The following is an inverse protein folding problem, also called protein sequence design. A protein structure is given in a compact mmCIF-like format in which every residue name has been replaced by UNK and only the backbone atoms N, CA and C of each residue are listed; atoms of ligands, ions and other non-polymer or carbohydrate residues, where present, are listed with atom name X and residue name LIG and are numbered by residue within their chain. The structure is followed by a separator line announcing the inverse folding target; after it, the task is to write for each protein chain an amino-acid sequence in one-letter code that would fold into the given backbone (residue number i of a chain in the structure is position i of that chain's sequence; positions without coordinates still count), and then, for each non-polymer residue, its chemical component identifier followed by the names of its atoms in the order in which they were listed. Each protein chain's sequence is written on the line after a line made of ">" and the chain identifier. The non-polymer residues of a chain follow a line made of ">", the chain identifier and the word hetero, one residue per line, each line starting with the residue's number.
data_IF_500484947649
#
_entry.id   IF_500484947649
#
_cell.length_a   1.000
_cell.length_b   1.000
_cell.length_c   1.000
_cell.angle_alpha   90.00
_cell.angle_beta   90.00
_cell.angle_gamma   90.00
#
_symmetry.space_group_name_H-M   'P 1'
#
loop_
_entity.id
_entity.type
_entity.pdbx_description
1 polymer ?
#
# COMPACT_ATOMS: atom_id res chain seq x y z
N UNK A 1 19.68 5.79 7.10
CA UNK A 1 18.91 7.48 7.19
C UNK A 1 17.97 7.54 5.78
N UNK A 2 18.34 6.70 5.37
CA UNK A 2 17.21 6.75 3.97
C UNK A 2 15.65 6.34 4.57
N UNK A 3 15.41 4.87 5.45
CA UNK A 3 14.27 4.51 6.29
C UNK A 3 13.68 5.44 7.05
N UNK A 4 14.17 6.09 7.78
CA UNK A 4 13.94 7.63 8.63
C UNK A 4 13.04 8.47 7.69
N UNK A 5 13.47 9.19 6.20
CA UNK A 5 13.03 10.16 5.10
C UNK A 5 11.69 9.42 4.96
N UNK A 6 11.35 8.43 4.36
CA UNK A 6 10.33 7.49 3.48
C UNK A 6 9.06 7.53 5.11
N UNK A 7 9.72 7.15 5.94
CA UNK A 7 8.72 7.02 7.40
C UNK A 7 8.22 8.56 7.65
N UNK A 8 9.20 9.83 7.24
CA UNK A 8 8.71 10.86 7.85
C UNK A 8 7.45 11.35 6.82
N UNK A 9 7.82 11.12 5.46
CA UNK A 9 7.20 11.66 4.80
C UNK A 9 5.59 11.00 4.49
N UNK A 10 5.74 9.71 5.09
CA UNK A 10 4.47 9.17 4.83
C UNK A 10 3.42 9.24 6.08
N UNK A 11 4.14 9.62 7.17
CA UNK A 11 3.36 10.43 8.53
C UNK A 11 3.18 11.55 8.30
N UNK A 12 3.91 12.65 7.56
CA UNK A 12 3.31 13.85 7.27
C UNK A 12 2.21 13.81 5.81
N UNK A 13 2.30 13.02 4.58
CA UNK A 13 1.08 13.09 4.05
C UNK A 13 -0.27 12.51 4.71
N UNK A 14 -0.32 11.24 5.80
CA UNK A 14 -1.06 11.11 6.46
C UNK A 14 -2.07 11.85 7.65
N UNK A 15 -1.09 12.78 8.10
CA UNK A 15 -1.49 14.19 8.80
C UNK A 15 -2.08 14.81 8.48
N UNK A 16 -1.54 15.49 7.03
CA UNK A 16 -2.20 16.55 5.87
C UNK A 16 -3.14 15.86 5.68
N UNK A 17 -3.25 14.33 5.15
CA UNK A 17 -5.17 13.90 4.55
C UNK A 17 -6.16 13.92 5.43
N UNK A 18 -5.79 13.47 6.76
CA UNK A 18 -6.51 13.99 8.47
C UNK A 18 -6.99 15.06 8.25
N UNK A 19 -6.41 16.16 8.18
CA UNK A 19 -6.76 17.39 8.36
C UNK A 19 -7.39 18.12 7.42
N UNK A 20 -7.02 17.41 6.42
CA UNK A 20 -8.04 18.14 5.24
C UNK A 20 -9.42 17.19 5.28
N UNK A 21 -9.74 16.29 5.62
CA UNK A 21 -10.43 15.35 5.81
C UNK A 21 -11.10 15.84 7.06
N UNK A 22 -11.02 16.05 8.33
CA UNK A 22 -11.40 16.65 9.20
C UNK A 22 -12.46 18.31 8.64
N UNK A 23 -11.86 18.86 7.76
CA UNK A 23 -12.30 20.26 7.22
C UNK A 23 -13.63 19.90 6.55
N UNK A 24 -13.63 18.61 6.18
CA UNK A 24 -14.91 18.80 4.96
C UNK A 24 -16.08 18.41 5.67
N UNK A 25 -17.27 19.20 5.17
CA UNK A 25 -18.40 19.43 6.36
C UNK A 25 -19.73 18.77 5.52
N UNK A 26 -19.36 18.14 4.35
CA UNK A 26 -20.18 17.24 3.65
C UNK A 26 -20.04 16.12 3.41
N UNK A 27 -20.62 14.98 2.65
CA UNK A 27 -19.86 13.92 2.05
C UNK A 27 -19.79 13.77 1.14
N UNK A 28 -19.76 15.13 -0.07
CA UNK A 28 -19.35 15.15 -1.17
C UNK A 28 -18.81 15.84 -1.10
N UNK A 29 -18.05 16.52 -0.29
CA UNK A 29 -16.36 17.19 -0.26
C UNK A 29 -15.43 15.92 0.26
N UNK A 30 -15.87 15.07 1.16
CA UNK A 30 -14.95 14.74 1.94
C UNK A 30 -15.10 13.09 0.42
N UNK A 31 -15.54 12.69 -0.25
CA UNK A 31 -15.37 12.10 -1.51
C UNK A 31 -14.68 12.49 -2.58
N UNK A 32 -14.82 14.20 -2.75
CA UNK A 32 -14.06 14.54 -3.92
C UNK A 32 -12.10 14.76 -3.27
N UNK A 33 -12.43 14.88 -1.81
CA UNK A 33 -10.78 14.99 -0.99
C UNK A 33 -10.19 13.53 -1.15
N UNK A 34 -10.98 12.87 -0.51
CA UNK A 34 -10.20 11.30 -1.18
C UNK A 34 -9.53 11.09 -2.09
N UNK A 35 -10.83 11.29 -3.20
CA UNK A 35 -10.04 10.92 -4.65
C UNK A 35 -8.97 12.17 -5.33
N UNK A 36 -8.79 12.91 -4.97
CA UNK A 36 -7.81 14.01 -5.22
C UNK A 36 -6.17 13.22 -4.31
N UNK A 37 -6.31 12.63 -2.83
CA UNK A 37 -5.52 12.29 -2.30
C UNK A 37 -5.40 10.96 -2.67
N UNK A 38 -5.83 10.41 -3.19
CA UNK A 38 -5.72 9.08 -3.72
C UNK A 38 -4.82 9.16 -4.99
N UNK A 39 -5.11 9.93 -5.75
CA UNK A 39 -4.78 10.57 -7.36
C UNK A 39 -3.55 10.90 -7.41
N UNK A 40 -3.32 11.58 -6.24
CA UNK A 40 -1.65 12.46 -5.80
C UNK A 40 -0.85 11.30 -5.13
N UNK A 41 -1.50 9.94 -4.55
CA UNK A 41 -0.46 9.27 -4.36
C UNK A 41 -0.10 7.50 -5.00
N UNK A 42 -0.67 8.20 -6.40
CA UNK A 42 0.21 7.50 -7.19
C UNK A 42 1.61 7.15 -7.47
N UNK A 43 2.04 6.24 -6.58
CA UNK A 43 3.21 5.77 -6.39
C UNK A 43 3.34 4.97 -7.98
N UNK A 44 4.27 5.52 -8.66
CA UNK A 44 5.20 4.74 -9.45
C UNK A 44 6.06 3.63 -8.64
N UNK A 45 5.41 2.74 -7.98
CA UNK A 45 6.29 1.50 -8.10
C UNK A 45 6.45 0.65 -9.58
N UNK A 46 8.13 1.53 -9.86
CA UNK A 46 8.26 0.08 -11.11
C UNK A 46 9.19 -1.06 -10.33
N UNK A 47 8.14 -1.71 -9.95
CA UNK A 47 8.32 -3.18 -8.95
C UNK A 47 8.98 -4.04 -10.46
N UNK A 48 9.68 -3.46 -11.73
CA UNK A 48 10.09 -3.60 -12.85
C UNK A 48 11.03 -4.86 -12.17
N UNK A 49 11.14 -6.09 -11.56
CA UNK A 49 11.81 -6.82 -11.70
C UNK A 49 10.95 -8.07 -10.26
N UNK A 50 9.51 -7.88 -10.34
CA UNK A 50 9.27 -9.15 -9.01
C UNK A 50 8.56 -9.86 -10.06
N UNK A 51 9.05 -10.64 -10.40
CA UNK A 51 8.09 -11.78 -11.65
C UNK A 51 6.75 -11.72 -10.76
N UNK A 52 5.40 -11.81 -10.88
CA UNK A 52 4.31 -12.29 -10.71
C UNK A 52 4.32 -14.01 -9.83
N UNK A 53 4.43 -14.40 -8.86
CA UNK A 53 4.59 -15.64 -8.13
C UNK A 53 3.32 -15.82 -8.12
N UNK A 54 2.58 -16.62 -8.68
CA UNK A 54 1.17 -16.95 -9.08
C UNK A 54 0.91 -17.64 -7.37
N UNK A 55 0.26 -17.18 -6.76
CA UNK A 55 -0.11 -17.37 -5.26
C UNK A 55 -1.23 -18.33 -5.68
N UNK A 56 -0.98 -19.39 -5.39
CA UNK A 56 -1.88 -20.84 -5.47
C UNK A 56 -2.89 -20.75 -3.85
N UNK A 57 -3.62 -20.38 -3.77
CA UNK A 57 -4.95 -20.68 -2.23
C UNK A 57 -4.15 -21.09 -1.05
N UNK A 58 -4.11 -19.87 -0.48
CA UNK A 58 -4.18 -19.92 0.72
C UNK A 58 -4.85 -20.42 1.65
N UNK A 59 -5.12 -22.19 1.96
CA UNK A 59 -5.89 -22.79 2.65
C UNK A 59 -5.54 -22.56 4.09
N UNK A 60 -7.12 -21.91 4.80
CA UNK A 60 -6.51 -21.73 5.96
C UNK A 60 -7.45 -22.83 6.87
N UNK A 61 -6.40 -23.63 7.11
CA UNK A 61 -7.05 -24.67 7.96
C UNK A 61 -5.92 -24.35 9.41
N UNK A 62 -5.95 -24.20 10.24
CA UNK A 62 -5.74 -24.50 11.76
C UNK A 62 -4.55 -23.95 12.15
N UNK A 63 -4.26 -22.67 12.32
CA UNK A 63 -3.25 -22.07 13.11
C UNK A 63 -1.54 -22.42 12.63
N UNK A 64 -1.44 -22.93 11.91
CA UNK A 64 0.39 -23.09 11.03
C UNK A 64 -0.08 -22.45 9.80
N UNK A 65 0.51 -21.55 9.72
CA UNK A 65 0.54 -20.61 8.20
C UNK A 65 1.51 -21.39 7.76
N UNK A 66 2.06 -22.04 7.05
CA UNK A 66 3.63 -22.66 6.62
C UNK A 66 3.10 -22.65 5.32
N UNK A 67 4.48 -21.60 4.97
CA UNK A 67 4.85 -21.15 3.67
C UNK A 67 6.03 -21.79 2.67
N UNK A 68 5.75 -22.68 1.88
CA UNK A 68 6.58 -23.48 1.29
C UNK A 68 7.37 -23.07 0.02
N UNK A 69 8.30 -22.22 0.12
CA UNK A 69 8.40 -21.33 -1.30
C UNK A 69 9.22 -22.76 -2.25
N UNK A 70 9.40 -22.81 -3.07
CA UNK A 70 9.55 -23.51 -3.71
C UNK A 70 10.77 -22.37 -5.18
N UNK A 71 12.50 -22.61 -4.79
CA UNK A 71 12.79 -21.59 -5.61
C UNK A 71 13.27 -22.58 -7.03
N UNK A 72 12.40 -22.34 -8.16
CA UNK A 72 12.47 -22.49 -9.43
C UNK A 72 13.83 -21.97 -10.19
N UNK A 73 15.36 -22.39 -10.11
CA UNK A 73 16.35 -22.30 -10.80
C UNK A 73 16.33 -22.47 -12.72
N UNK A 74 16.16 -21.32 -13.14
CA UNK A 74 16.19 -21.89 -14.52
C UNK A 74 18.22 -21.53 -15.25
N UNK A 75 18.30 -22.68 -15.97
CA UNK A 75 19.69 -23.26 -16.06
C UNK A 75 20.24 -22.36 -16.78
#
# INVERSE_FOLDING_TARGET
>A
MLITFEIAKFLQAKLTASTMLAKAKTKKEYKKLMAEMLSSMNFESEDEKSSVSSIKTLDLADDTTSVTITKIKKK
#
